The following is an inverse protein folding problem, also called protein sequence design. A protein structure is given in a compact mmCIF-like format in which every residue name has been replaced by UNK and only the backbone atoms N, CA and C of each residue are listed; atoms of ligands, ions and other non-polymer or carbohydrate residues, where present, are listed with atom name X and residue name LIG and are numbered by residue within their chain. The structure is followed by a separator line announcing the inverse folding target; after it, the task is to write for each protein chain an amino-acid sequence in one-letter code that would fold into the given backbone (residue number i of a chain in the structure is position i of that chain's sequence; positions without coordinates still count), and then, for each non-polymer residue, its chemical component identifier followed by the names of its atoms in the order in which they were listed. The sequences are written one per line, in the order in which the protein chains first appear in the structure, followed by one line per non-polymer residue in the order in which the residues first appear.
data_IF_654823441102
#
_entry.id   IF_654823441102
#
_cell.length_a   1.000
_cell.length_b   1.000
_cell.length_c   1.000
_cell.angle_alpha   90.00
_cell.angle_beta   90.00
_cell.angle_gamma   90.00
#
_symmetry.space_group_name_H-M   'P 1'
#
loop_
_entity.id
_entity.type
_entity.pdbx_description
1 polymer ?
#
# COMPACT_ATOMS: atom_id res chain seq x y z
N UNK A 1 -84.65 -18.16 -3.57
CA UNK A 1 -83.49 -18.09 -3.04
C UNK A 1 -82.21 -18.07 -3.57
N UNK A 2 -81.33 -17.18 -3.36
CA UNK A 2 -79.98 -16.94 -4.08
C UNK A 2 -78.84 -17.17 -3.64
N UNK A 3 -78.18 -18.05 -3.97
CA UNK A 3 -76.35 -18.10 -3.43
C UNK A 3 -75.64 -17.03 -4.16
N UNK A 4 -75.20 -16.42 -3.04
CA UNK A 4 -74.14 -15.41 -3.87
C UNK A 4 -72.46 -15.75 -3.02
N UNK A 5 -71.79 -16.04 -3.84
CA UNK A 5 -70.27 -16.67 -3.54
C UNK A 5 -69.27 -15.41 -3.00
N UNK A 6 -68.66 -15.17 -1.81
CA UNK A 6 -68.11 -14.30 -1.58
C UNK A 6 -66.66 -14.53 -1.37
N UNK A 7 -65.98 -13.41 -2.64
CA UNK A 7 -64.66 -13.70 -2.49
C UNK A 7 -63.73 -13.03 -1.94
N UNK A 8 -62.87 -13.74 -1.46
CA UNK A 8 -61.73 -13.19 -0.24
C UNK A 8 -60.79 -12.61 -0.98
N UNK A 9 -60.39 -11.06 -0.44
CA UNK A 9 -59.50 -10.04 -1.07
C UNK A 9 -58.32 -9.66 -0.03
N UNK A 10 -57.27 -10.49 -0.47
CA UNK A 10 -55.85 -10.32 -0.09
C UNK A 10 -55.13 -8.41 0.63
N UNK A 11 -55.05 -8.56 1.86
CA UNK A 11 -54.29 -6.58 1.82
C UNK A 11 -53.07 -7.44 2.27
N UNK A 12 -51.97 -6.90 1.29
CA UNK A 12 -50.66 -7.16 1.39
C UNK A 12 -49.93 -5.82 2.68
N UNK A 13 -49.33 -6.91 3.48
CA UNK A 13 -49.04 -5.90 4.30
C UNK A 13 -47.64 -5.39 4.02
N UNK A 14 -47.16 -4.33 3.68
CA UNK A 14 -45.84 -3.13 3.78
C UNK A 14 -45.64 -2.75 5.38
N UNK A 15 -44.48 -3.43 6.03
CA UNK A 15 -44.08 -2.97 7.06
C UNK A 15 -43.95 -1.80 6.83
N UNK A 16 -43.82 -0.81 8.07
CA UNK A 16 -43.38 0.39 7.94
C UNK A 16 -41.66 0.50 8.33
N UNK A 17 -41.12 1.50 7.83
CA UNK A 17 -39.67 1.43 8.62
C UNK A 17 -39.88 2.41 9.57
N UNK A 18 -38.98 1.95 10.30
CA UNK A 18 -39.36 2.32 11.93
C UNK A 18 -38.64 3.98 11.38
N UNK A 19 -39.55 4.85 11.57
CA UNK A 19 -39.12 6.44 11.66
C UNK A 19 -38.31 6.88 13.07
N UNK A 20 -39.16 6.18 14.16
CA UNK A 20 -38.92 6.03 16.06
C UNK A 20 -37.27 5.99 16.38
N UNK A 21 -36.32 6.26 15.51
CA UNK A 21 -35.01 6.14 15.96
C UNK A 21 -34.65 7.86 16.10
N UNK A 22 -35.16 8.39 14.95
CA UNK A 22 -34.83 9.79 14.65
C UNK A 22 -35.60 10.63 15.38
N UNK A 23 -36.88 10.49 16.37
CA UNK A 23 -37.21 11.14 17.18
C UNK A 23 -36.79 11.47 18.49
N UNK A 24 -36.17 9.77 18.92
CA UNK A 24 -35.65 9.94 20.35
C UNK A 24 -34.70 10.83 20.96
N UNK A 25 -34.00 11.29 20.10
CA UNK A 25 -32.66 12.20 20.32
C UNK A 25 -32.66 13.20 20.55
N UNK A 26 -34.32 14.11 20.38
CA UNK A 26 -34.79 15.16 20.79
C UNK A 26 -33.90 16.78 19.30
N UNK A 27 -33.36 16.19 18.90
CA UNK A 27 -32.60 17.10 18.07
C UNK A 27 -33.76 17.65 16.89
N UNK A 28 -34.01 18.74 17.26
CA UNK A 28 -34.80 20.10 16.83
C UNK A 28 -34.13 20.10 15.04
N UNK A 29 -34.82 19.81 14.05
CA UNK A 29 -34.35 20.07 12.94
C UNK A 29 -33.31 21.28 12.26
N UNK A 30 -32.97 22.26 13.32
CA UNK A 30 -32.29 23.49 13.33
C UNK A 30 -30.70 23.20 13.56
N UNK A 31 -30.56 21.64 14.44
CA UNK A 31 -29.20 21.40 14.72
C UNK A 31 -28.90 20.77 13.87
N UNK A 32 -29.62 19.78 13.23
CA UNK A 32 -29.15 18.54 12.05
C UNK A 32 -27.97 19.47 11.39
N UNK A 33 -28.45 20.32 10.72
CA UNK A 33 -27.41 21.06 10.06
C UNK A 33 -26.22 21.63 9.99
N UNK A 34 -26.05 21.87 11.65
CA UNK A 34 -25.17 22.64 12.85
C UNK A 34 -24.20 21.16 12.96
N UNK A 35 -24.69 20.34 13.50
CA UNK A 35 -24.23 18.99 14.00
C UNK A 35 -23.21 18.55 12.59
N UNK A 36 -24.12 18.56 11.44
CA UNK A 36 -23.35 17.68 10.22
C UNK A 36 -22.30 18.82 9.56
N UNK A 37 -22.63 20.14 9.83
CA UNK A 37 -21.54 21.21 9.51
C UNK A 37 -20.19 21.02 10.53
N UNK A 38 -19.93 20.89 11.83
CA UNK A 38 -19.02 20.24 12.68
C UNK A 38 -18.42 19.31 12.07
N UNK A 39 -19.21 18.19 11.74
CA UNK A 39 -18.55 16.99 11.59
C UNK A 39 -17.75 17.09 10.17
N UNK A 40 -18.32 17.83 9.70
CA UNK A 40 -17.34 17.55 8.10
C UNK A 40 -16.03 18.24 8.58
N UNK A 41 -15.89 19.68 9.29
CA UNK A 41 -14.95 20.19 9.55
C UNK A 41 -14.27 19.52 10.07
N UNK A 42 -14.57 18.88 11.17
CA UNK A 42 -13.45 17.98 11.96
C UNK A 42 -12.69 17.03 11.04
N UNK A 43 -13.66 16.45 10.16
CA UNK A 43 -13.24 15.42 9.90
C UNK A 43 -11.88 15.69 8.53
N UNK A 44 -12.49 16.79 7.89
CA UNK A 44 -11.44 17.59 6.61
C UNK A 44 -10.01 17.90 7.88
N UNK A 45 -9.96 18.32 9.00
CA UNK A 45 -9.26 18.68 9.16
C UNK A 45 -8.40 17.53 9.90
N UNK A 46 -9.14 16.54 10.33
CA UNK A 46 -8.33 15.45 10.84
C UNK A 46 -7.57 14.93 9.76
N UNK A 47 -8.18 14.82 8.35
CA UNK A 47 -7.96 13.95 7.18
C UNK A 47 -6.23 14.83 7.02
N UNK A 48 -6.69 16.34 6.72
CA UNK A 48 -5.45 16.79 6.43
C UNK A 48 -4.29 17.13 8.01
N UNK A 49 -4.91 16.57 9.02
CA UNK A 49 -3.59 16.19 9.48
C UNK A 49 -3.09 14.80 9.51
N UNK A 50 -3.49 14.16 9.60
CA UNK A 50 -2.97 12.59 8.40
C UNK A 50 -2.38 12.86 7.68
N UNK A 51 -2.73 13.64 6.35
CA UNK A 51 -1.77 14.05 5.15
C UNK A 51 -0.78 14.85 5.57
N UNK A 52 -0.83 15.20 6.34
CA UNK A 52 0.53 16.43 6.61
C UNK A 52 1.61 16.13 7.65
N UNK A 53 0.90 14.93 8.57
CA UNK A 53 1.94 14.17 9.34
C UNK A 53 2.64 12.52 8.35
N UNK A 54 2.11 12.27 7.07
CA UNK A 54 3.44 11.51 6.38
C UNK A 54 4.09 12.24 5.41
N UNK A 55 5.14 12.68 6.23
CA UNK A 55 6.05 13.79 5.39
C UNK A 55 7.55 13.39 6.03
N UNK A 56 7.87 12.61 7.20
CA UNK A 56 8.92 12.00 7.71
C UNK A 56 9.50 10.64 7.31
N UNK A 57 9.80 10.72 5.84
CA UNK A 57 10.54 9.35 5.90
C UNK A 57 11.66 9.67 4.57
N UNK A 58 12.76 10.74 4.83
CA UNK A 58 13.75 10.85 4.12
C UNK A 58 14.81 11.07 5.05
N UNK A 59 15.37 9.82 5.52
CA UNK A 59 16.81 9.88 5.63
C UNK A 59 17.73 9.50 4.66
N UNK A 60 18.66 11.13 4.66
CA UNK A 60 19.21 11.30 3.23
C UNK A 60 20.76 10.57 3.34
N UNK A 61 20.51 9.24 2.30
CA UNK A 61 21.75 8.34 2.00
C UNK A 61 22.70 9.32 1.38
N UNK A 62 24.30 9.05 2.01
CA UNK A 62 25.09 10.25 1.50
C UNK A 62 25.32 9.27 0.47
N UNK A 63 25.50 9.58 -0.87
CA UNK A 63 26.35 8.83 -1.88
C UNK A 63 27.70 8.68 -2.48
N UNK A 64 28.07 8.98 -1.02
CA UNK A 64 29.59 9.13 -0.72
C UNK A 64 30.01 7.50 -0.37
N UNK A 65 29.21 7.27 0.45
CA UNK A 65 29.26 5.77 1.42
C UNK A 65 29.18 4.86 0.32
N UNK A 66 28.48 4.75 -0.68
CA UNK A 66 28.13 3.70 -1.81
C UNK A 66 29.31 3.09 -2.68
N UNK A 67 29.87 4.91 -3.05
CA UNK A 67 31.16 4.59 -4.12
C UNK A 67 33.02 4.46 -3.52
N UNK A 68 32.70 4.28 -1.97
CA UNK A 68 33.76 3.23 -2.00
C UNK A 68 33.68 2.38 -1.69
N UNK A 69 33.83 1.18 -2.50
CA UNK A 69 34.49 -0.08 -2.49
C UNK A 69 35.73 -0.42 -2.12
N UNK A 70 36.07 -0.56 -0.97
CA UNK A 70 37.40 -1.25 -0.58
C UNK A 70 37.09 -1.08 0.89
N UNK A 71 37.21 -2.53 1.84
CA UNK A 71 37.63 -2.55 3.49
C UNK A 71 36.73 -3.12 5.01
N UNK A 72 36.34 -4.57 4.85
CA UNK A 72 36.91 -4.69 5.74
C UNK A 72 35.47 -4.33 7.02
N UNK A 73 34.97 -5.91 7.56
CA UNK A 73 34.69 -5.73 8.78
C UNK A 73 34.51 -5.26 9.50
N UNK A 74 34.47 -4.51 10.58
CA UNK A 74 33.73 -3.48 11.73
C UNK A 74 32.67 -3.80 11.78
N UNK A 75 31.37 -4.79 12.50
CA UNK A 75 30.57 -4.85 13.16
C UNK A 75 29.85 -3.51 13.67
N UNK A 76 29.48 -2.61 12.87
CA UNK A 76 28.61 -1.44 13.38
C UNK A 76 27.20 -2.22 13.97
N UNK A 77 27.22 -2.10 14.87
CA UNK A 77 26.21 -2.80 15.53
C UNK A 77 24.87 -1.67 15.74
N UNK A 78 24.46 -1.41 14.87
CA UNK A 78 22.77 -0.50 14.75
C UNK A 78 21.87 -1.43 15.40
N UNK A 79 21.79 -0.79 16.50
CA UNK A 79 20.39 -1.77 17.74
C UNK A 79 19.37 -2.50 16.74
N UNK A 80 19.55 -3.65 15.95
CA UNK A 80 18.98 -4.63 15.40
C UNK A 80 18.01 -4.93 16.06
N UNK A 81 17.45 -4.10 17.12
CA UNK A 81 15.82 -5.19 17.55
C UNK A 81 14.72 -5.69 16.73
N UNK A 82 14.35 -6.68 16.48
CA UNK A 82 13.78 -7.71 15.75
C UNK A 82 12.79 -6.45 15.95
N UNK A 83 11.65 -6.08 14.94
CA UNK A 83 10.72 -4.74 15.08
C UNK A 83 9.50 -5.79 15.41
N UNK A 84 9.27 -5.99 16.53
CA UNK A 84 7.56 -7.01 16.33
C UNK A 84 6.23 -6.14 15.81
N UNK A 85 5.79 -6.95 14.98
CA UNK A 85 4.09 -6.48 14.40
C UNK A 85 3.21 -7.42 14.94
N UNK A 86 2.42 -6.92 15.52
CA UNK A 86 1.31 -7.84 16.15
C UNK A 86 -0.11 -7.91 14.34
N UNK A 87 -0.49 -8.94 14.32
CA UNK A 87 -1.15 -9.60 12.91
C UNK A 87 -2.26 -8.77 13.31
N UNK A 88 -2.95 -8.15 12.17
CA UNK A 88 -4.43 -7.47 12.48
C UNK A 88 -5.64 -8.80 11.63
N UNK A 89 -6.67 -8.65 11.63
CA UNK A 89 -7.55 -8.88 11.39
C UNK A 89 -7.33 -8.89 9.52
N UNK A 90 -7.61 -9.90 8.80
CA UNK A 90 -7.46 -9.41 7.00
C UNK A 90 -5.96 -9.41 6.67
N UNK A 91 -4.99 -9.65 7.77
CA UNK A 91 -3.60 -9.76 7.65
C UNK A 91 -3.18 -10.44 6.61
N UNK A 92 -2.00 -10.84 5.79
CA UNK A 92 -1.40 -11.61 5.06
C UNK A 92 0.46 -11.04 5.34
N UNK A 93 1.03 -12.05 5.06
CA UNK A 93 2.35 -12.07 5.39
C UNK A 93 3.19 -11.17 3.70
N UNK A 94 2.37 -11.10 2.89
CA UNK A 94 2.35 -10.65 1.57
C UNK A 94 2.17 -8.74 1.98
N UNK A 95 1.22 -8.41 2.26
CA UNK A 95 0.98 -7.29 3.19
C UNK A 95 1.76 -6.48 4.32
N UNK A 96 1.96 -7.90 5.08
CA UNK A 96 3.18 -7.32 5.90
C UNK A 96 4.82 -6.95 5.33
N UNK A 97 5.00 -7.95 4.68
CA UNK A 97 5.74 -7.53 4.18
C UNK A 97 6.06 -6.34 3.10
N UNK A 98 5.04 -5.54 2.30
CA UNK A 98 5.05 -4.59 0.92
C UNK A 98 4.63 -3.62 2.46
N UNK A 99 4.63 -3.80 3.28
CA UNK A 99 4.42 -2.28 4.36
C UNK A 99 5.74 -2.03 5.00
N UNK A 100 6.82 -2.99 5.26
CA UNK A 100 7.78 -3.21 6.09
C UNK A 100 8.75 -2.87 5.20
N UNK A 101 9.07 -3.62 3.86
CA UNK A 101 10.12 -3.29 3.22
C UNK A 101 9.65 -3.01 1.72
N UNK A 102 8.74 -2.57 1.45
CA UNK A 102 8.21 -1.73 -0.23
C UNK A 102 8.05 -2.79 -0.90
N UNK A 103 8.19 -4.31 -0.52
CA UNK A 103 8.33 -5.50 -1.06
C UNK A 103 7.45 -6.59 -0.40
N UNK A 104 6.44 -7.36 -1.53
CA UNK A 104 5.63 -8.16 -0.78
C UNK A 104 6.44 -9.40 -1.12
N UNK A 105 7.39 -9.39 -1.59
CA UNK A 105 7.84 -11.06 -2.04
C UNK A 105 9.51 -11.24 -0.62
N UNK A 106 9.36 -10.40 0.15
CA UNK A 106 10.21 -10.57 1.88
C UNK A 106 9.08 -11.38 2.79
N UNK A 107 8.11 -11.35 2.34
CA UNK A 107 7.40 -12.50 3.11
C UNK A 107 8.07 -13.60 3.42
N UNK A 108 8.80 -14.17 2.28
CA UNK A 108 9.69 -15.13 2.87
C UNK A 108 10.74 -14.83 3.87
N UNK A 109 11.17 -14.09 4.21
CA UNK A 109 11.90 -13.40 5.45
C UNK A 109 11.24 -13.08 6.57
N UNK A 110 10.11 -12.99 6.57
CA UNK A 110 8.85 -12.85 7.75
C UNK A 110 8.80 -14.38 8.06
N UNK A 111 8.54 -15.64 7.11
CA UNK A 111 7.82 -16.42 7.40
C UNK A 111 9.06 -17.43 8.54
N UNK A 112 10.40 -17.10 7.68
CA UNK A 112 11.72 -17.79 8.08
C UNK A 112 11.62 -17.20 9.33
N UNK A 113 11.79 -15.87 10.12
CA UNK A 113 12.04 -15.40 11.08
C UNK A 113 11.43 -15.50 12.32
N UNK A 114 10.25 -15.82 11.58
CA UNK A 114 8.96 -16.91 12.31
C UNK A 114 8.85 -17.94 12.91
N UNK A 115 9.48 -18.99 11.96
CA UNK A 115 9.36 -20.37 12.03
C UNK A 115 8.48 -20.49 11.57
N UNK A 116 7.66 -20.02 10.87
CA UNK A 116 6.38 -20.51 10.10
C UNK A 116 5.88 -21.65 9.79
N UNK A 117 5.18 -22.73 9.94
CA UNK A 117 5.13 -24.28 9.11
C UNK A 117 4.23 -23.63 8.14
N UNK A 118 3.56 -22.92 8.00
CA UNK A 118 2.51 -22.89 7.12
C UNK A 118 2.43 -21.30 6.92
N UNK A 119 3.17 -20.70 6.02
CA UNK A 119 3.26 -19.02 6.33
C UNK A 119 2.01 -18.25 5.33
N UNK A 120 0.86 -19.21 5.07
CA UNK A 120 -0.74 -18.96 4.71
C UNK A 120 -1.81 -18.82 6.14
N UNK A 121 -1.15 -19.38 7.25
CA UNK A 121 -1.59 -19.46 8.39
C UNK A 121 -1.48 -18.18 9.64
N UNK A 122 -1.44 -17.17 9.22
CA UNK A 122 -1.61 -15.98 10.30
C UNK A 122 -2.90 -15.97 11.18
N UNK A 123 -2.49 -15.68 12.35
CA UNK A 123 -3.78 -15.11 13.05
C UNK A 123 -3.72 -14.23 13.80
N UNK A 124 -4.81 -13.06 13.63
CA UNK A 124 -4.70 -11.87 14.29
C UNK A 124 -4.86 -12.44 15.46
N UNK A 125 -3.97 -11.16 16.21
CA UNK A 125 -3.30 -11.06 17.70
C UNK A 125 -1.99 -11.49 17.36
N UNK A 126 -1.38 -12.71 16.30
CA UNK A 126 -0.33 -13.01 16.23
C UNK A 126 0.91 -11.95 16.32
N UNK A 127 2.27 -12.33 17.25
CA UNK A 127 3.29 -11.82 17.54
C UNK A 127 4.11 -12.03 16.09
N UNK A 128 4.64 -11.51 15.30
CA UNK A 128 5.83 -11.49 14.26
C UNK A 128 6.88 -10.78 14.57
N UNK A 129 8.07 -11.53 14.26
CA UNK A 129 9.51 -10.61 14.52
C UNK A 129 9.42 -10.46 13.10
N UNK A 130 9.72 -8.78 12.40
CA UNK A 130 9.81 -8.27 11.26
C UNK A 130 11.33 -8.05 11.24
N UNK A 131 12.13 -8.64 10.48
CA UNK A 131 13.86 -8.86 10.36
C UNK A 131 13.93 -7.47 10.06
N UNK A 132 14.70 -6.47 10.24
CA UNK A 132 15.28 -5.28 10.08
C UNK A 132 16.39 -5.41 8.43
N UNK A 133 16.89 -5.93 8.91
CA UNK A 133 18.10 -5.92 7.89
C UNK A 133 18.37 -6.92 6.61
N UNK A 134 17.31 -7.10 6.42
CA UNK A 134 16.39 -7.60 4.74
C UNK A 134 16.96 -7.37 3.56
N UNK A 135 17.57 -8.43 2.62
CA UNK A 135 17.57 -7.60 0.88
C UNK A 135 16.44 -7.53 0.73
N UNK A 136 16.03 -7.00 0.32
CA UNK A 136 14.42 -6.13 -0.19
C UNK A 136 14.55 -7.00 -1.62
N UNK A 137 13.77 -7.94 -1.90
CA UNK A 137 13.57 -8.70 -3.16
C UNK A 137 12.49 -8.31 -3.65
N UNK A 138 12.93 -7.41 -4.64
CA UNK A 138 12.01 -6.79 -6.05
C UNK A 138 11.62 -8.05 -7.11
N UNK A 139 10.60 -8.48 -6.96
CA UNK A 139 10.78 -9.21 -8.53
C UNK A 139 11.12 -8.96 -9.64
N UNK A 140 12.34 -9.19 -9.60
CA UNK A 140 13.29 -8.70 -11.10
C UNK A 140 12.54 -10.16 -12.15
N UNK A 141 11.74 -9.26 -12.86
CA UNK A 141 12.19 -9.81 -14.53
C UNK A 141 13.21 -10.24 -14.80
N UNK A 142 14.06 -11.68 -14.81
CA UNK A 142 14.89 -12.35 -14.89
C UNK A 142 16.02 -11.83 -14.16
N UNK A 143 16.06 -11.73 -12.98
CA UNK A 143 17.86 -11.68 -12.17
C UNK A 143 18.80 -9.96 -12.42
N UNK A 144 17.86 -9.12 -12.95
CA UNK A 144 18.41 -8.26 -13.49
C UNK A 144 18.91 -6.94 -12.21
N UNK A 145 19.71 -6.67 -12.42
CA UNK A 145 20.81 -5.58 -11.35
C UNK A 145 19.71 -4.20 -11.19
N UNK A 146 20.01 -3.91 -9.47
CA UNK A 146 18.80 -2.32 -9.73
C UNK A 146 20.21 -0.78 -10.51
N UNK A 147 18.78 -0.54 -10.77
CA UNK A 147 19.42 1.24 -11.53
C UNK A 147 19.70 2.29 -10.60
N UNK A 148 21.24 2.43 -10.25
CA UNK A 148 21.60 3.40 -9.78
C UNK A 148 21.88 4.67 -10.01
N UNK A 149 22.28 4.37 -11.62
CA UNK A 149 22.30 5.63 -12.31
C UNK A 149 21.49 6.74 -12.62
N UNK A 150 21.90 7.81 -13.25
CA UNK A 150 20.58 8.71 -13.79
C UNK A 150 20.55 8.58 -15.68
N UNK A 151 20.71 7.34 -15.53
CA UNK A 151 20.67 6.69 -17.12
C UNK A 151 20.53 5.63 -17.06
N UNK A 152 19.97 4.55 -17.99
CA UNK A 152 19.62 3.36 -18.47
C UNK A 152 19.63 3.03 -19.36
N UNK A 153 20.18 1.99 -20.24
CA UNK A 153 20.28 1.62 -21.68
C UNK A 153 19.39 0.22 -21.44
N UNK A 154 18.59 0.71 -22.11
CA UNK A 154 17.21 -0.35 -22.35
C UNK A 154 17.74 -2.04 -23.27
N UNK A 155 17.25 -2.81 -22.65
CA UNK A 155 18.03 -4.45 -23.29
C UNK A 155 16.40 -5.19 -23.60
N UNK A 156 16.59 -6.03 -24.47
CA UNK A 156 15.59 -6.51 -24.57
C UNK A 156 14.33 -7.50 -23.45
N UNK A 157 13.05 -7.26 -23.97
CA UNK A 157 11.96 -7.31 -22.60
C UNK A 157 12.11 -6.71 -21.66
N UNK A 158 12.70 -5.58 -22.06
CA UNK A 158 12.53 -4.32 -20.88
C UNK A 158 11.32 -3.49 -20.94
N UNK A 159 10.39 -3.41 -19.74
CA UNK A 159 9.42 -2.78 -19.84
C UNK A 159 9.78 -1.13 -18.77
N UNK A 160 9.43 -0.05 -19.01
CA UNK A 160 9.32 1.12 -18.19
C UNK A 160 8.70 0.68 -16.77
N UNK A 161 7.93 0.34 -16.47
CA UNK A 161 7.54 -0.35 -15.18
C UNK A 161 8.67 -1.58 -14.45
N UNK A 162 9.39 -2.20 -15.29
CA UNK A 162 10.71 -2.97 -14.49
C UNK A 162 11.61 -2.06 -14.20
N UNK A 163 11.92 -1.42 -15.34
CA UNK A 163 13.18 -0.55 -15.34
C UNK A 163 12.97 0.40 -14.19
N UNK A 164 11.09 1.12 -13.73
CA UNK A 164 10.95 1.91 -12.63
C UNK A 164 11.24 0.99 -11.06
N UNK A 165 10.48 -0.05 -11.47
CA UNK A 165 11.06 -0.94 -9.93
C UNK A 165 12.18 -0.91 -9.74
N UNK A 166 13.24 -1.09 -10.78
CA UNK A 166 14.66 -1.44 -10.79
C UNK A 166 15.58 -0.28 -10.10
N UNK A 167 14.82 1.09 -10.72
CA UNK A 167 15.50 2.27 -10.33
C UNK A 167 15.00 3.17 -8.85
N UNK A 168 13.53 2.65 -8.68
CA UNK A 168 13.14 3.43 -7.79
C UNK A 168 12.33 2.61 -7.00
N UNK A 169 12.13 1.48 -6.71
CA UNK A 169 11.14 0.70 -5.64
C UNK A 169 10.09 0.94 -6.37
N UNK A 170 9.78 1.72 -7.40
CA UNK A 170 8.22 1.92 -7.33
C UNK A 170 8.06 2.15 -8.74
N UNK A 171 7.26 1.05 -9.24
CA UNK A 171 6.54 0.77 -10.53
C UNK A 171 5.83 1.87 -11.21
N UNK A 172 5.38 3.22 -10.27
CA UNK A 172 4.06 4.08 -10.87
C UNK A 172 5.15 5.13 -11.09
N UNK A 173 6.18 5.10 -11.34
CA UNK A 173 7.50 5.83 -11.31
C UNK A 173 7.76 6.24 -12.94
N UNK A 174 7.47 5.19 -13.46
CA UNK A 174 7.01 4.72 -15.09
C UNK A 174 6.61 6.02 -15.76
N UNK A 175 5.73 6.87 -15.38
CA UNK A 175 4.51 7.88 -16.20
C UNK A 175 6.19 8.84 -16.00
N UNK A 176 6.32 9.47 -14.72
CA UNK A 176 7.91 10.21 -14.45
C UNK A 176 8.87 9.85 -15.53
N UNK A 177 9.13 8.91 -15.78
CA UNK A 177 10.08 8.42 -16.69
C UNK A 177 9.93 8.88 -18.30
N UNK A 178 8.36 8.48 -18.61
CA UNK A 178 8.26 8.50 -19.93
C UNK A 178 8.32 10.07 -20.19
N UNK A 179 7.92 10.69 -19.45
CA UNK A 179 7.42 12.34 -19.72
C UNK A 179 8.86 12.54 -19.80
N UNK A 180 9.40 12.30 -18.76
CA UNK A 180 11.12 13.17 -18.40
C UNK A 180 11.84 13.08 -19.68
N UNK A 181 11.87 11.68 -20.73
CA UNK A 181 12.72 11.00 -21.93
C UNK A 181 11.59 11.61 -22.58
N UNK A 182 10.16 11.92 -22.84
CA UNK A 182 9.40 13.04 -23.72
C UNK A 182 9.37 11.65 -25.15
N UNK A 183 8.83 10.06 -24.02
CA UNK A 183 8.66 9.18 -25.14
C UNK A 183 7.18 9.50 -25.33
N UNK A 184 7.16 9.23 -27.17
CA UNK A 184 5.86 8.95 -28.41
C UNK A 184 4.87 7.75 -27.50
N UNK A 185 5.50 7.02 -27.35
CA UNK A 185 4.54 5.54 -26.62
C UNK A 185 5.02 5.21 -25.78
N UNK A 186 4.81 5.10 -24.55
CA UNK A 186 5.37 4.73 -23.56
C UNK A 186 5.75 2.97 -23.43
N UNK A 187 5.10 2.67 -24.15
CA UNK A 187 4.51 0.92 -24.09
C UNK A 187 5.71 0.86 -25.22
N UNK A 188 6.20 1.17 -26.09
CA UNK A 188 7.22 0.87 -26.92
C UNK A 188 8.12 1.48 -26.99
N UNK A 189 9.68 0.73 -25.97
CA UNK A 189 10.58 1.03 -25.93
C UNK A 189 11.81 0.46 -26.83
N UNK A 190 12.34 1.04 -27.62
CA UNK A 190 13.52 0.43 -28.50
C UNK A 190 14.44 0.09 -27.60
N UNK A 191 15.51 -1.56 -27.96
CA UNK A 191 16.07 -1.97 -27.51
C UNK A 191 17.65 -1.04 -27.69
N UNK A 192 18.29 -0.89 -26.68
CA UNK A 192 19.61 0.11 -26.51
C UNK A 192 19.18 1.24 -26.24
N UNK A 193 17.98 2.16 -26.06
CA UNK A 193 17.26 3.69 -25.68
C UNK A 193 18.44 3.54 -24.65
N UNK A 194 18.70 5.06 -24.60
CA UNK A 194 19.32 5.58 -23.71
C UNK A 194 18.01 6.62 -22.77
N UNK A 195 17.65 5.69 -21.86
CA UNK A 195 16.93 6.51 -20.80
C UNK A 195 16.93 7.17 -19.73
N UNK A 196 17.05 8.53 -19.51
CA UNK A 196 17.06 8.79 -18.38
C UNK A 196 16.39 9.21 -17.26
N UNK A 197 16.97 8.60 -16.12
CA UNK A 197 16.03 8.47 -14.98
C UNK A 197 16.28 9.47 -13.88
N UNK A 198 15.08 10.11 -13.80
CA UNK A 198 15.22 11.58 -13.11
C UNK A 198 15.46 10.74 -11.36
N UNK A 199 15.59 11.56 -10.39
CA UNK A 199 16.09 11.35 -9.12
C UNK A 199 15.89 12.37 -8.36
#
# INVERSE_FOLDING_TARGET
MARTSKRKESKNSKTPINQDILTKLGLNQSYVSLALGIAVVLIIGFLALFFLRDKNGLQNVSIRDILTGDRDAQDEQVDNAPKEYIVKDGDNLWMIAENHYKSGYNWIDIAKANNLTDPNLIEAGQKLNIPQNVKVIIPLGQGQALIAGTSYTTVDGDTLWDISVRAYGDGYKWVEVADFNKLPNPDIIPVGTVLSIPR
#
